data_IF_989670615871
#
_entry.id   IF_989670615871
#
_cell.length_a   1.000
_cell.length_b   1.000
_cell.length_c   1.000
_cell.angle_alpha   90.00
_cell.angle_beta   90.00
_cell.angle_gamma   90.00
#
_symmetry.space_group_name_H-M   'P 1'
#
loop_
_entity.id
_entity.type
_entity.pdbx_description
1 polymer ?
#
# COMPACT_ATOMS: atom_id res chain seq x y z
N UNK A 1 -18.12 -7.91 -10.11
CA UNK A 1 -17.96 -7.50 -9.34
C UNK A 1 -17.58 -6.16 -8.90
N UNK A 2 -18.22 -5.18 -7.94
CA UNK A 2 -18.31 -3.96 -8.09
C UNK A 2 -17.30 -3.61 -6.90
N UNK A 3 -15.89 -2.81 -8.04
CA UNK A 3 -14.73 -2.36 -7.65
C UNK A 3 -14.60 -0.73 -7.23
N UNK A 4 -15.99 -0.69 -7.23
CA UNK A 4 -16.03 1.16 -6.75
C UNK A 4 -15.59 1.66 -5.84
N UNK A 5 -14.93 2.47 -5.84
CA UNK A 5 -14.11 3.42 -4.40
C UNK A 5 -15.06 3.13 -3.18
N UNK A 6 -16.54 4.09 -3.49
CA UNK A 6 -18.04 3.94 -2.74
C UNK A 6 -17.71 2.69 -1.74
N UNK A 7 -18.18 1.30 -2.71
CA UNK A 7 -17.88 0.24 -1.38
C UNK A 7 -16.87 -0.37 -0.87
N UNK A 8 -15.70 0.15 -1.79
CA UNK A 8 -14.89 -0.36 -1.14
C UNK A 8 -14.54 0.45 0.62
N UNK A 9 -14.53 1.61 0.51
CA UNK A 9 -14.95 2.63 1.43
C UNK A 9 -15.94 2.29 2.64
N UNK A 10 -16.95 2.12 2.23
CA UNK A 10 -17.82 1.53 3.26
C UNK A 10 -17.67 0.11 3.71
N UNK A 11 -16.94 -0.57 3.12
CA UNK A 11 -16.62 -1.94 3.81
C UNK A 11 -15.13 -1.84 5.00
N UNK A 12 -14.33 -1.31 4.28
CA UNK A 12 -13.21 -0.74 4.91
C UNK A 12 -13.71 0.11 6.40
N UNK A 13 -14.43 1.84 6.23
CA UNK A 13 -14.67 1.94 7.58
C UNK A 13 -15.63 1.71 8.11
N UNK A 14 -16.41 -0.19 8.01
CA UNK A 14 -16.95 -0.59 9.22
C UNK A 14 -15.84 -1.77 9.46
N UNK A 15 -14.71 -1.80 9.10
CA UNK A 15 -13.86 -2.65 9.84
C UNK A 15 -13.00 -1.89 10.27
N UNK A 16 -12.23 -0.68 9.80
CA UNK A 16 -11.49 -0.11 10.47
C UNK A 16 -11.74 0.93 10.73
N UNK A 17 -11.21 1.38 12.02
CA UNK A 17 -12.18 2.97 13.00
C UNK A 17 -10.28 3.78 13.14
N UNK A 18 -9.36 2.79 13.43
CA UNK A 18 -8.20 3.87 13.11
C UNK A 18 -8.18 4.45 11.91
N UNK A 19 -8.05 6.19 12.17
CA UNK A 19 -7.53 7.02 11.85
C UNK A 19 -6.25 6.89 11.09
N UNK A 20 -5.39 6.21 11.59
CA UNK A 20 -3.57 6.26 10.74
C UNK A 20 -4.10 5.50 10.10
N UNK A 21 -4.46 4.17 10.48
CA UNK A 21 -4.75 3.16 9.40
C UNK A 21 -5.90 3.30 8.16
N UNK A 22 -6.61 4.44 8.47
CA UNK A 22 -7.63 4.35 7.20
C UNK A 22 -7.07 5.46 6.10
N UNK A 23 -6.10 6.51 6.81
CA UNK A 23 -4.97 7.25 5.73
C UNK A 23 -4.19 6.42 5.34
N UNK A 24 -3.49 5.04 5.64
CA UNK A 24 -2.33 3.98 5.52
C UNK A 24 -3.20 3.59 3.90
N UNK A 25 -4.07 3.02 4.31
CA UNK A 25 -4.93 2.48 3.59
C UNK A 25 -5.58 3.34 2.21
N UNK A 26 -5.73 4.76 2.56
CA UNK A 26 -6.21 5.40 1.37
C UNK A 26 -4.78 5.88 0.77
N UNK A 27 -3.55 6.06 1.02
CA UNK A 27 -2.04 6.01 0.72
C UNK A 27 -1.79 5.72 -0.23
N UNK A 28 -2.22 3.71 0.32
CA UNK A 28 -1.82 2.91 -0.79
C UNK A 28 -3.12 2.77 -1.75
N UNK A 29 -3.93 3.03 -1.86
CA UNK A 29 -5.03 3.26 -3.09
C UNK A 29 -4.53 4.04 -4.13
N UNK A 30 -4.44 5.21 -3.72
CA UNK A 30 -3.82 6.42 -4.29
C UNK A 30 -2.40 5.99 -5.32
N UNK A 31 -1.61 5.02 -4.37
CA UNK A 31 -0.32 4.85 -4.93
C UNK A 31 -0.58 3.69 -5.96
N UNK A 32 -1.39 2.54 -5.48
CA UNK A 32 -2.04 1.51 -6.77
C UNK A 32 -2.59 1.78 -8.10
N UNK A 33 -3.83 2.99 -7.93
CA UNK A 33 -4.04 3.31 -9.09
C UNK A 33 -2.95 4.66 -9.47
N UNK A 34 -1.98 4.87 -9.32
CA UNK A 34 -1.03 5.84 -9.68
C UNK A 34 -0.26 4.59 -10.97
N UNK A 35 0.26 3.39 -10.16
CA UNK A 35 0.48 2.45 -10.93
C UNK A 35 -0.12 1.85 -12.11
N UNK A 36 -1.27 1.80 -11.24
CA UNK A 36 -2.28 0.84 -12.68
C UNK A 36 -2.40 1.94 -13.84
N UNK A 37 -2.53 3.36 -13.91
CA UNK A 37 -2.30 4.27 -15.02
C UNK A 37 -0.85 4.02 -15.81
N UNK A 38 0.09 4.38 -14.93
CA UNK A 38 1.59 3.79 -15.60
C UNK A 38 1.68 2.15 -16.29
N UNK A 39 1.24 1.46 -16.15
CA UNK A 39 0.86 -0.14 -16.45
C UNK A 39 -0.45 -0.35 -17.51
N UNK A 40 -0.95 1.22 -17.41
CA UNK A 40 -2.28 0.65 -18.57
C UNK A 40 -3.16 -0.40 -17.70
N UNK A 41 -3.37 -0.47 -16.98
CA UNK A 41 -4.40 -1.74 -16.04
C UNK A 41 -5.61 -0.74 -15.24
N UNK A 42 -6.40 -1.60 -15.21
CA UNK A 42 -7.16 -1.51 -14.58
C UNK A 42 -7.13 -0.55 -13.22
N UNK A 43 -7.26 1.11 -13.26
CA UNK A 43 -7.30 1.80 -12.20
C UNK A 43 -8.07 1.78 -11.30
N UNK A 44 -9.77 0.95 -11.32
CA UNK A 44 -10.66 0.98 -10.00
C UNK A 44 -10.11 -0.40 -9.11
N UNK A 45 -10.04 -1.40 -9.97
CA UNK A 45 -9.79 -3.02 -9.53
C UNK A 45 -7.91 -2.23 -8.96
N UNK A 46 -7.03 -2.25 -9.31
CA UNK A 46 -5.98 -2.11 -8.25
C UNK A 46 -6.41 -0.70 -7.32
N UNK A 47 -7.00 0.41 -7.10
CA UNK A 47 -7.32 1.02 -6.49
C UNK A 47 -8.44 0.42 -5.16
N UNK A 48 -9.20 -0.31 -5.44
CA UNK A 48 -10.02 -1.02 -4.54
C UNK A 48 -8.87 -1.93 -4.23
N UNK A 49 -8.25 -3.03 -4.78
CA UNK A 49 -6.99 -3.84 -3.82
C UNK A 49 -6.60 -2.90 -2.78
N UNK A 50 -5.80 -1.83 -3.32
CA UNK A 50 -4.97 -1.45 -2.42
C UNK A 50 -6.00 -0.65 -1.34
N UNK A 51 -6.92 0.14 -0.88
CA UNK A 51 -7.96 0.58 -0.33
C UNK A 51 -8.25 -0.75 0.51
N UNK A 52 -8.25 -1.66 0.56
CA UNK A 52 -8.53 -3.06 1.30
C UNK A 52 -7.60 -3.71 1.72
N UNK A 53 -6.40 -3.82 1.34
CA UNK A 53 -5.35 -4.43 1.80
C UNK A 53 -4.87 -4.58 3.47
N UNK A 54 -5.95 -3.44 4.10
CA UNK A 54 -5.33 -3.75 5.38
C UNK A 54 -6.55 -3.85 6.28
N UNK A 55 -7.66 -4.12 5.35
CA UNK A 55 -9.54 -4.43 5.58
C UNK A 55 -9.43 -5.15 7.18
N UNK A 56 -8.38 -6.30 7.56
CA UNK A 56 -8.69 -7.07 8.48
C UNK A 56 -7.56 -6.81 10.05
N UNK A 57 -6.70 -5.93 9.65
CA UNK A 57 -5.59 -5.51 9.93
C UNK A 57 -5.87 -5.21 11.51
N UNK A 58 -7.29 -4.23 11.66
CA UNK A 58 -7.35 -3.73 13.13
C UNK A 58 -8.01 -4.53 14.14
N UNK A 59 -8.21 -5.44 13.73
CA UNK A 59 -9.43 -7.15 14.23
C UNK A 59 -8.11 -7.75 14.60
N UNK A 60 -7.62 -8.38 13.24
CA UNK A 60 -6.47 -9.40 13.83
C UNK A 60 -5.09 -9.10 13.02
N UNK A 61 -4.42 -8.03 13.91
CA UNK A 61 -3.08 -7.50 13.49
C UNK A 61 -1.87 -8.69 13.68
N UNK A 62 -2.13 -9.74 14.64
CA UNK A 62 -1.01 -10.86 14.58
C UNK A 62 -1.24 -12.06 13.61
N UNK A 63 -2.44 -12.21 12.60
CA UNK A 63 -3.09 -12.94 11.60
C UNK A 63 -3.10 -12.62 10.07
N UNK A 64 -3.23 -10.99 10.12
CA UNK A 64 -3.38 -10.31 9.14
C UNK A 64 -1.93 -10.85 7.89
N UNK A 65 -3.01 -11.12 6.54
CA UNK A 65 -3.91 -10.44 6.06
C UNK A 65 -4.77 -11.38 5.99
N UNK A 66 -4.74 -12.67 6.80
CA UNK A 66 -5.52 -13.90 6.56
C UNK A 66 -6.74 -13.88 6.93
N UNK A 67 -7.64 -12.78 7.28
CA UNK A 67 -8.79 -12.89 7.90
C UNK A 67 -9.78 -11.99 6.99
N UNK A 68 -8.72 -11.15 5.67
CA UNK A 68 -9.42 -10.46 4.59
C UNK A 68 -10.76 -11.09 4.04
N UNK A 69 -10.20 -12.25 3.64
CA UNK A 69 -10.90 -13.09 2.83
C UNK A 69 -12.08 -13.25 3.23
N UNK A 70 -12.56 -13.94 4.48
CA UNK A 70 -13.63 -13.91 5.30
C UNK A 70 -15.00 -12.44 5.10
N UNK A 71 -14.13 -11.44 5.14
CA UNK A 71 -14.71 -10.09 5.47
C UNK A 71 -15.12 -9.94 3.71
N UNK A 72 -14.62 -10.35 3.10
CA UNK A 72 -14.70 -9.60 1.63
C UNK A 72 -15.59 -10.67 0.81
N UNK A 73 -15.86 -11.67 1.46
CA UNK A 73 -17.01 -12.74 0.51
C UNK A 73 -17.62 -12.47 1.11
N UNK A 74 -18.60 -11.95 2.14
CA UNK A 74 -19.16 -11.34 2.64
C UNK A 74 -20.12 -10.57 1.46
N UNK A 75 -19.43 -9.87 1.17
CA UNK A 75 -19.29 -8.01 -0.04
C UNK A 75 -19.26 -8.67 -1.42
N UNK A 76 -19.07 -9.79 -1.56
CA UNK A 76 -19.32 -10.40 -3.28
C UNK A 76 -17.89 -10.12 -3.93
N UNK A 77 -16.68 -10.28 -2.98
CA UNK A 77 -15.31 -10.03 -4.02
C UNK A 77 -15.36 -11.82 -4.26
N UNK A 78 -14.39 -11.51 -5.46
CA UNK A 78 -14.02 -12.76 -6.15
C UNK A 78 -12.66 -13.33 -5.37
N UNK A 79 -12.30 -14.81 -5.31
CA UNK A 79 -11.33 -15.43 -4.56
C UNK A 79 -9.94 -14.79 -5.43
N UNK A 80 -10.08 -14.28 -6.75
CA UNK A 80 -8.76 -13.61 -7.26
C UNK A 80 -8.64 -12.43 -6.18
N UNK A 81 -9.40 -11.39 -6.21
CA UNK A 81 -9.27 -10.43 -5.36
C UNK A 81 -8.58 -10.53 -4.39
N UNK A 82 -9.43 -11.24 -3.34
CA UNK A 82 -9.12 -11.90 -1.77
C UNK A 82 -7.36 -12.39 -2.10
N UNK A 83 -7.14 -13.12 -2.63
CA UNK A 83 -5.60 -13.69 -3.32
C UNK A 83 -4.85 -12.60 -3.63
N UNK A 84 -5.10 -11.27 -4.56
CA UNK A 84 -4.71 -10.11 -4.95
C UNK A 84 -4.11 -9.48 -3.30
N UNK A 85 -5.10 -9.32 -2.55
CA UNK A 85 -4.96 -8.67 -0.95
C UNK A 85 -3.94 -9.70 -0.41
N UNK A 86 -4.19 -11.30 -0.55
CA UNK A 86 -3.67 -11.72 0.63
C UNK A 86 -2.38 -11.84 0.30
N UNK A 87 -1.81 -11.76 -1.27
CA UNK A 87 -0.36 -11.49 -1.45
C UNK A 87 0.63 -10.82 -1.50
N UNK A 88 0.63 -9.88 -0.06
CA UNK A 88 1.16 -8.56 0.42
C UNK A 88 1.80 -9.36 1.52
N UNK A 89 1.51 -10.39 2.27
CA UNK A 89 1.78 -11.33 2.82
C UNK A 89 3.40 -11.28 2.60
N UNK A 90 4.18 -11.33 4.06
CA UNK A 90 5.88 -12.03 3.58
C UNK A 90 6.23 -12.95 3.35
N UNK A 91 5.13 -13.78 3.85
CA UNK A 91 5.11 -15.39 3.69
C UNK A 91 4.41 -16.13 2.61
N UNK A 92 3.72 -14.69 1.78
CA UNK A 92 3.28 -15.04 0.37
C UNK A 92 4.76 -16.33 -0.36
N UNK A 93 4.40 -17.51 -0.54
CA UNK A 93 5.09 -18.60 -1.33
C UNK A 93 4.53 -18.33 -3.15
N UNK A 94 3.81 -17.94 -3.82
CA UNK A 94 3.55 -18.06 -4.84
C UNK A 94 4.15 -17.12 -5.36
N UNK A 95 4.21 -17.37 -6.99
CA UNK A 95 4.21 -16.11 -7.43
C UNK A 95 4.00 -15.42 -7.86
N UNK A 96 3.86 -14.06 -7.27
CA UNK A 96 3.17 -12.49 -7.78
C UNK A 96 2.97 -12.21 -9.21
N UNK A 97 1.57 -11.93 -9.13
CA UNK A 97 1.47 -10.78 -10.07
C UNK A 97 1.98 -9.73 -10.60
N UNK A 98 1.77 -8.80 -11.60
CA UNK A 98 1.99 -7.50 -11.55
C UNK A 98 1.24 -6.69 -10.07
N UNK A 99 0.43 -6.62 -10.07
CA UNK A 99 -0.31 -6.37 -9.47
C UNK A 99 0.01 -6.74 -7.82
N UNK A 100 0.30 -7.91 -7.44
CA UNK A 100 0.69 -8.09 -6.33
C UNK A 100 1.96 -8.02 -6.19
N UNK A 101 3.03 -7.83 -7.03
CA UNK A 101 4.33 -6.91 -6.79
C UNK A 101 4.37 -5.69 -6.32
N UNK A 102 3.49 -4.85 -7.37
CA UNK A 102 2.82 -3.69 -7.25
C UNK A 102 2.35 -3.13 -5.50
N UNK A 103 1.53 -4.07 -5.03
CA UNK A 103 0.96 -3.69 -4.10
C UNK A 103 2.21 -4.25 -2.63
N UNK A 104 2.74 -4.81 -2.72
CA UNK A 104 4.10 -5.86 -1.86
C UNK A 104 4.85 -4.87 -2.02
N UNK A 105 5.42 -3.83 -2.73
CA UNK A 105 6.41 -2.78 -2.89
C UNK A 105 5.92 -1.48 -2.24
N UNK A 106 4.61 -1.15 -2.27
CA UNK A 106 4.35 0.08 -1.90
C UNK A 106 3.50 0.15 -0.73
N UNK A 107 3.10 -0.94 -0.19
CA UNK A 107 2.45 -0.89 1.04
C UNK A 107 3.78 -0.06 2.35
N UNK A 108 4.84 -1.13 2.15
CA UNK A 108 5.79 -0.02 3.46
C UNK A 108 6.27 0.82 3.47
N UNK A 109 6.78 1.15 2.05
CA UNK A 109 6.96 2.65 0.88
C UNK A 109 6.29 3.30 1.57
N UNK A 110 5.07 3.18 1.25
CA UNK A 110 3.86 4.66 1.67
C UNK A 110 3.75 4.98 2.89
N UNK A 111 3.70 4.17 3.82
CA UNK A 111 4.12 4.40 5.37
C UNK A 111 5.40 5.42 5.65
N UNK A 112 6.59 4.70 4.74
CA UNK A 112 7.45 5.79 5.37
C UNK A 112 7.90 6.77 4.83
N UNK A 113 7.31 7.08 3.62
CA UNK A 113 7.37 8.74 2.88
C UNK A 113 6.29 9.33 3.05
N UNK A 114 4.66 8.58 3.76
CA UNK A 114 4.44 9.61 5.05
C UNK A 114 5.07 9.96 6.59
N UNK A 115 5.65 8.74 6.58
CA UNK A 115 6.06 9.29 8.28
C UNK A 115 7.32 10.38 7.46
N UNK A 116 8.39 10.08 6.30
CA UNK A 116 9.63 11.52 6.49
C UNK A 116 8.94 12.66 6.21
N UNK A 117 7.01 13.07 5.83
CA UNK A 117 6.82 14.14 5.40
C UNK A 117 6.14 14.63 7.17
N UNK A 118 6.05 13.88 7.75
CA UNK A 118 5.32 14.42 9.37
C UNK A 118 6.41 15.17 9.97
N UNK A 119 7.49 14.34 9.97
CA UNK A 119 8.94 14.87 10.62
C UNK A 119 9.12 16.34 10.17
N UNK A 120 9.12 16.69 8.70
CA UNK A 120 9.66 17.59 8.67
C UNK A 120 8.86 18.67 9.06
N UNK A 121 9.25 20.76 9.20
CA UNK A 121 8.51 21.78 9.58
C UNK A 121 7.20 21.58 8.74
N UNK A 122 7.21 21.60 7.18
CA UNK A 122 6.19 22.03 6.83
C UNK A 122 5.44 20.80 6.93
N UNK A 123 5.42 19.47 7.24
CA UNK A 123 4.53 18.00 7.45
C UNK A 123 4.16 18.10 6.10
N UNK A 124 4.42 18.26 5.03
CA UNK A 124 4.06 18.15 3.73
C UNK A 124 5.52 17.09 2.69
N UNK A 125 4.42 16.42 1.67
CA UNK A 125 5.00 15.91 0.98
C UNK A 125 5.76 16.83 -0.30
N UNK A 126 5.35 18.24 -0.41
CA UNK A 126 5.57 18.62 -1.62
C UNK A 126 7.14 19.27 -1.94
N UNK A 127 8.11 19.08 -1.67
CA UNK A 127 9.38 19.13 -1.65
C UNK A 127 10.25 17.89 -0.82
N UNK A 128 9.19 16.82 -1.00
CA UNK A 128 9.85 15.78 -0.38
C UNK A 128 11.17 14.80 -1.25
N UNK A 129 12.28 15.20 -1.50
CA UNK A 129 13.20 13.96 -1.97
C UNK A 129 13.44 12.90 -1.75
N UNK A 130 13.64 11.63 -3.10
CA UNK A 130 14.36 10.57 -2.59
C UNK A 130 15.57 10.56 -1.63
N UNK A 131 16.41 11.80 -1.97
CA UNK A 131 17.45 11.80 -0.83
C UNK A 131 17.45 11.99 0.71
N UNK A 132 16.12 12.77 1.02
CA UNK A 132 15.79 12.51 2.45
C UNK A 132 15.26 11.44 3.11
N UNK A 133 13.91 10.39 2.14
CA UNK A 133 13.98 8.90 1.96
C UNK A 133 15.01 8.23 2.42
N UNK A 134 15.93 8.49 1.79
CA UNK A 134 17.07 7.06 1.49
C UNK A 134 17.77 7.51 3.16
N UNK A 135 18.14 9.10 3.40
CA UNK A 135 18.43 8.56 5.09
C UNK A 135 17.49 8.42 5.83
N UNK A 136 16.41 8.44 6.02
CA UNK A 136 15.54 7.92 7.02
C UNK A 136 15.67 6.62 6.67
N UNK A 137 15.60 5.86 5.73
CA UNK A 137 15.88 4.04 5.23
C UNK A 137 16.59 3.89 6.47
N UNK A 138 18.09 4.51 6.50
CA UNK A 138 19.25 4.26 7.24
C UNK A 138 19.49 4.49 8.43
N UNK A 139 18.21 5.01 8.76
CA UNK A 139 17.99 4.88 10.27
C UNK A 139 16.68 4.22 11.25
N UNK A 140 17.39 2.97 11.51
CA UNK A 140 16.38 1.89 11.77
C UNK A 140 15.30 2.75 12.88
N UNK A 141 15.91 3.60 13.77
CA UNK A 141 15.58 4.09 15.07
C UNK A 141 14.26 4.61 14.59
N UNK A 142 13.98 5.74 13.19
CA UNK A 142 13.10 6.14 12.60
C UNK A 142 11.86 5.25 11.90
N UNK A 143 10.71 5.32 12.43
CA UNK A 143 9.39 4.47 12.30
C UNK A 143 9.80 2.98 12.18
N UNK A 144 9.95 2.71 13.03
CA UNK A 144 10.47 0.84 13.47
C UNK A 144 9.70 -0.17 12.47
N UNK A 145 8.34 0.08 13.03
CA UNK A 145 7.65 -0.83 12.47
C UNK A 145 7.74 -1.05 10.68
N UNK A 146 8.06 -0.20 9.95
CA UNK A 146 8.46 -0.48 8.52
C UNK A 146 9.46 -1.09 8.34
N UNK A 147 8.91 -2.31 7.45
CA UNK A 147 10.35 -2.84 7.21
C UNK A 147 11.29 -2.47 5.92
N UNK A 148 12.31 -2.06 6.12
CA UNK A 148 12.92 -1.67 4.82
C UNK A 148 13.52 -2.64 3.68
N UNK A 149 13.79 -3.78 3.97
CA UNK A 149 14.06 -5.12 3.41
C UNK A 149 12.81 -5.26 2.06
N UNK A 150 11.57 -5.15 2.14
CA UNK A 150 10.24 -5.31 1.55
C UNK A 150 10.50 -4.41 1.04
N UNK A 151 10.48 -2.91 0.99
CA UNK A 151 11.00 -1.43 0.43
C UNK A 151 11.94 -2.16 -1.03
N UNK A 152 13.15 -2.52 -0.92
CA UNK A 152 14.02 -3.00 -1.34
C UNK A 152 14.21 -4.21 -2.12
N UNK A 153 13.52 -5.22 -1.79
CA UNK A 153 13.01 -6.31 -2.61
C UNK A 153 11.84 -6.42 -3.52
N UNK A 154 10.91 -5.54 -2.72
CA UNK A 154 10.17 -4.48 -3.83
C UNK A 154 10.27 -3.52 -4.96
N UNK A 155 10.91 -2.91 -5.18
CA UNK A 155 11.27 -2.38 -5.90
C UNK A 155 12.34 -3.27 -7.28
N UNK A 156 12.97 -4.19 -7.00
CA UNK A 156 13.53 -4.99 -7.60
C UNK A 156 12.74 -6.22 -8.16
N UNK A 157 11.60 -7.03 -7.79
CA UNK A 157 10.86 -7.75 -7.99
C UNK A 157 10.20 -6.85 -9.15
N UNK A 158 9.76 -5.52 -8.81
CA UNK A 158 9.49 -4.63 -9.90
C UNK A 158 10.17 -4.48 -11.43
N UNK A 159 11.41 -4.71 -11.05
CA UNK A 159 12.35 -4.32 -12.43
C UNK A 159 13.15 -2.91 -12.04
N UNK A 160 12.62 -2.05 -11.43
CA UNK A 160 12.80 -0.72 -11.21
C UNK A 160 13.99 -0.31 -10.15
N UNK A 161 14.45 1.05 -10.76
CA UNK A 161 15.36 1.51 -9.54
C UNK A 161 15.17 2.33 -8.59
N UNK A 162 15.41 2.06 -7.14
CA UNK A 162 14.55 2.33 -5.82
C UNK A 162 14.45 3.56 -5.74
N UNK A 163 15.63 4.72 -6.44
CA UNK A 163 14.96 6.16 -6.82
C UNK A 163 14.13 6.52 -7.39
N UNK A 164 14.04 5.38 -8.20
CA UNK A 164 12.70 6.12 -9.31
C UNK A 164 11.39 5.30 -8.30
N UNK A 165 11.50 4.47 -8.07
CA UNK A 165 10.04 3.80 -7.13
C UNK A 165 9.84 4.54 -5.97
N UNK A 166 10.95 5.14 -5.26
CA UNK A 166 10.30 6.54 -4.13
C UNK A 166 10.07 7.36 -5.15
N UNK A 167 10.55 8.57 -5.61
CA UNK A 167 9.83 9.22 -6.68
C UNK A 167 8.72 9.92 -7.35
N UNK A 168 8.09 8.50 -7.64
CA UNK A 168 7.25 7.64 -8.23
C UNK A 168 6.42 8.15 -6.87
N UNK A 169 6.35 6.60 -5.75
CA UNK A 169 4.87 6.93 -4.90
C UNK A 169 5.10 8.26 -4.27
N UNK A 170 6.37 9.39 -4.08
CA UNK A 170 6.08 10.57 -3.93
C UNK A 170 5.14 11.82 -4.00
N UNK A 171 5.40 11.29 -5.88
CA UNK A 171 5.13 12.04 -6.61
C UNK A 171 3.30 11.23 -7.16
N UNK A 172 3.24 10.35 -6.81
CA UNK A 172 1.44 9.97 -6.76
C UNK A 172 0.39 10.24 -5.47
N UNK A 173 1.38 10.68 -4.28
CA UNK A 173 0.94 10.77 -3.05
C UNK A 173 0.42 12.41 -3.01
N UNK A 174 1.14 13.22 -3.45
CA UNK A 174 1.41 14.52 -3.85
C UNK A 174 0.47 15.10 -4.74
N UNK A 175 -0.06 14.68 -5.79
CA UNK A 175 -0.56 14.67 -6.90
C UNK A 175 -2.69 14.85 -6.53
N UNK A 176 -2.72 14.47 -5.66
CA UNK A 176 -4.16 14.11 -5.22
C UNK A 176 -4.49 15.28 -3.68
#
# INVERSE_FOLDING_TARGET
MDTSRQKAWSILTKNVQEKSLLHHCEAVEKTMRAYAGKFGEDIEYWGAVGLLHDVDFQRYPDEHPRHAGDLLREHGYTEQFITDIESHARDWSLERTLLQKVLYSVDELTGLVIACALVRPDKSLANLEFKSVKKKMKDHSFARAINRETIVEGAKMLGIDLQEHVQFVITALTKL
#
